data_IF_827541367915
#
_entry.id   IF_827541367915
#
_cell.length_a   1.000
_cell.length_b   1.000
_cell.length_c   1.000
_cell.angle_alpha   90.00
_cell.angle_beta   90.00
_cell.angle_gamma   90.00
#
_symmetry.space_group_name_H-M   'P 1'
#
loop_
_entity.id
_entity.type
_entity.pdbx_description
1 polymer ?
#
# COMPACT_ATOMS: atom_id res chain seq x y z
N UNK A 1 14.65 14.50 9.62
CA UNK A 1 14.21 15.14 10.70
C UNK A 1 13.47 14.20 11.96
N UNK A 2 13.31 12.58 11.44
CA UNK A 2 11.93 12.07 12.29
C UNK A 2 13.15 11.73 13.72
N UNK A 3 14.64 11.81 13.63
CA UNK A 3 15.26 11.27 14.33
C UNK A 3 15.81 12.27 15.89
N UNK A 4 14.99 13.30 15.29
CA UNK A 4 15.37 14.51 16.50
C UNK A 4 14.11 14.98 17.30
N UNK A 5 12.71 14.06 16.88
CA UNK A 5 11.76 14.20 17.81
C UNK A 5 11.82 13.67 19.13
N UNK A 6 12.70 12.52 19.82
CA UNK A 6 12.63 12.40 21.27
C UNK A 6 13.67 13.40 21.90
N UNK A 7 14.48 13.62 21.12
CA UNK A 7 15.18 14.72 21.96
C UNK A 7 14.56 15.83 22.01
N UNK A 8 14.04 16.18 21.39
CA UNK A 8 13.17 18.10 21.41
C UNK A 8 12.46 17.66 22.13
N UNK A 9 11.47 16.74 22.38
CA UNK A 9 10.34 16.31 23.59
C UNK A 9 11.08 15.71 24.76
N UNK A 10 11.82 15.46 25.17
CA UNK A 10 12.85 15.57 26.54
C UNK A 10 13.23 17.12 26.85
N UNK A 11 13.84 18.00 25.98
CA UNK A 11 13.85 19.35 26.13
C UNK A 11 12.60 20.01 26.51
N UNK A 12 11.67 20.10 25.85
CA UNK A 12 10.72 20.08 25.81
C UNK A 12 9.89 19.65 27.56
N UNK A 13 10.11 18.58 27.84
CA UNK A 13 9.80 18.35 29.23
C UNK A 13 10.42 18.84 29.89
N UNK A 14 11.97 18.92 30.18
CA UNK A 14 12.86 19.81 31.20
C UNK A 14 12.46 21.47 31.09
N UNK A 15 12.23 22.03 30.07
CA UNK A 15 11.76 23.55 30.42
C UNK A 15 10.85 23.63 31.09
N UNK A 16 9.50 22.23 30.67
CA UNK A 16 8.52 22.55 31.39
C UNK A 16 8.79 22.26 33.02
N UNK A 17 9.57 21.39 33.36
CA UNK A 17 9.44 21.10 34.62
C UNK A 17 10.18 22.11 35.13
N UNK A 18 11.41 22.94 34.76
CA UNK A 18 11.65 23.94 35.31
C UNK A 18 11.12 25.26 35.63
N UNK A 19 10.28 25.55 34.46
CA UNK A 19 8.89 26.39 34.62
C UNK A 19 8.27 26.24 35.76
N UNK A 20 7.91 24.77 35.84
CA UNK A 20 7.02 24.73 36.88
C UNK A 20 7.68 24.82 38.27
N UNK A 21 8.73 24.48 38.32
CA UNK A 21 9.31 24.53 39.51
C UNK A 21 10.01 25.84 40.37
N UNK A 22 10.43 26.53 39.13
CA UNK A 22 10.32 28.35 39.43
C UNK A 22 9.64 29.27 40.13
N UNK A 23 8.34 28.49 39.32
CA UNK A 23 6.71 29.88 39.51
C UNK A 23 6.17 28.36 41.17
N UNK A 24 6.23 27.79 41.31
CA UNK A 24 6.00 26.68 42.74
C UNK A 24 6.73 27.80 44.02
N UNK A 25 8.22 28.08 43.73
CA UNK A 25 9.04 28.92 44.55
C UNK A 25 8.13 30.14 44.64
N UNK A 26 7.85 30.90 43.44
CA UNK A 26 7.89 32.46 43.92
C UNK A 26 5.98 32.30 44.20
N UNK A 27 5.81 31.23 44.91
CA UNK A 27 4.15 31.08 45.26
C UNK A 27 3.39 31.77 44.16
N UNK A 28 3.67 31.76 42.77
CA UNK A 28 2.82 32.07 41.49
C UNK A 28 1.71 31.34 41.38
N UNK A 29 0.41 31.29 41.78
CA UNK A 29 -0.77 30.39 41.50
C UNK A 29 -1.92 30.95 39.72
N UNK A 30 -2.15 30.09 39.40
CA UNK A 30 -1.62 28.68 39.44
C UNK A 30 -0.69 28.48 38.88
N UNK A 31 0.35 27.44 39.48
CA UNK A 31 1.72 27.36 38.60
C UNK A 31 1.59 25.96 37.35
N UNK A 32 0.07 25.55 37.35
CA UNK A 32 0.15 24.67 36.45
C UNK A 32 -0.29 25.50 34.67
N UNK A 33 -1.03 26.46 34.41
CA UNK A 33 -1.48 27.28 34.06
C UNK A 33 0.12 27.75 32.62
N UNK A 34 1.13 28.12 33.18
CA UNK A 34 2.30 28.18 32.27
C UNK A 34 2.80 26.87 31.31
N UNK A 35 2.61 25.83 31.90
CA UNK A 35 3.13 24.39 31.33
C UNK A 35 1.84 24.01 30.31
N UNK A 36 0.30 24.17 30.77
CA UNK A 36 -0.64 24.51 29.80
C UNK A 36 -0.61 25.30 28.87
N UNK A 37 0.05 26.34 28.89
CA UNK A 37 0.24 27.45 27.63
C UNK A 37 0.93 26.57 27.00
N UNK A 38 2.31 26.37 27.42
CA UNK A 38 3.72 26.35 26.49
C UNK A 38 3.11 24.92 25.96
N UNK A 39 1.97 23.68 26.09
CA UNK A 39 1.89 22.73 25.58
C UNK A 39 0.81 22.92 24.52
N UNK A 40 -0.14 24.08 24.96
CA UNK A 40 -0.68 24.54 23.83
C UNK A 40 0.04 24.98 22.60
N UNK A 41 1.14 25.76 23.22
CA UNK A 41 1.97 26.62 22.31
C UNK A 41 2.71 25.48 20.97
N UNK A 42 2.65 24.30 21.64
CA UNK A 42 3.32 23.52 21.02
C UNK A 42 2.50 22.42 20.04
N UNK A 43 1.53 22.21 20.39
CA UNK A 43 0.91 21.23 19.90
C UNK A 43 -0.32 21.93 19.06
N UNK A 44 -1.18 23.16 19.69
CA UNK A 44 -1.91 23.27 18.08
C UNK A 44 -1.71 24.09 17.18
N UNK A 45 -0.49 24.65 16.99
CA UNK A 45 0.16 24.64 15.28
C UNK A 45 0.21 23.53 14.57
N UNK A 46 0.77 22.48 15.71
CA UNK A 46 0.41 20.77 14.61
C UNK A 46 -0.83 20.13 14.33
N UNK A 47 -1.35 20.42 15.02
CA UNK A 47 -2.57 20.34 14.98
C UNK A 47 -3.91 19.81 13.65
N UNK A 48 -3.50 21.11 13.02
CA UNK A 48 -3.68 21.08 11.27
C UNK A 48 -2.81 19.55 10.68
N UNK A 49 -1.81 19.68 10.51
CA UNK A 49 -0.54 19.16 9.91
C UNK A 49 -1.08 17.69 10.36
N UNK A 50 -1.42 17.27 11.81
CA UNK A 50 -1.57 15.82 12.24
C UNK A 50 -3.08 15.26 12.12
N UNK A 51 -3.76 16.25 11.76
CA UNK A 51 -5.36 15.90 11.15
C UNK A 51 -5.06 15.42 9.96
N UNK A 52 -3.78 16.42 8.96
CA UNK A 52 -4.18 16.16 7.24
C UNK A 52 -2.94 14.35 7.39
N UNK A 53 -2.27 14.40 8.56
CA UNK A 53 -1.52 12.87 8.19
C UNK A 53 -2.45 11.70 8.70
N UNK A 54 -3.59 12.45 9.72
CA UNK A 54 -4.25 11.30 10.03
C UNK A 54 -4.98 10.67 8.92
N UNK A 55 -5.57 11.66 8.00
CA UNK A 55 -6.75 11.78 7.20
C UNK A 55 -6.08 11.12 5.36
N UNK A 56 -4.78 11.52 5.42
CA UNK A 56 -3.82 10.75 4.20
C UNK A 56 -4.01 9.47 4.54
N UNK A 57 -4.28 9.01 2.95
CA UNK A 57 -3.94 7.53 2.65
C UNK A 57 -3.62 7.27 1.48
N UNK A 58 -2.20 6.02 0.84
CA UNK A 58 -2.63 5.88 -0.83
C UNK A 58 -3.78 4.81 -0.91
N UNK A 59 -4.62 5.24 -1.54
CA UNK A 59 -5.55 4.59 -2.14
C UNK A 59 -7.06 3.72 -1.29
N UNK A 60 -7.61 5.35 -0.44
CA UNK A 60 -8.64 5.17 0.21
C UNK A 60 -9.74 3.98 -0.84
N UNK A 61 -10.26 3.46 -0.33
CA UNK A 61 -11.16 2.55 -1.00
C UNK A 61 -10.65 1.09 -1.58
N UNK A 62 -9.69 0.80 -1.85
CA UNK A 62 -8.72 0.05 -1.75
C UNK A 62 -9.61 -1.23 -1.55
N UNK A 63 -9.21 -1.37 -0.39
CA UNK A 63 -10.24 -2.71 0.16
C UNK A 63 -11.65 -2.77 -0.26
N UNK A 64 -12.10 -2.10 -0.71
CA UNK A 64 -13.81 -2.14 -1.09
C UNK A 64 -13.37 -3.16 -2.42
N UNK A 65 -12.90 -2.40 -3.25
CA UNK A 65 -12.57 -2.81 -4.94
C UNK A 65 -11.38 -4.50 -4.60
N UNK A 66 -10.87 -4.44 -3.52
CA UNK A 66 -9.88 -5.98 -3.77
C UNK A 66 -11.21 -6.90 -2.96
N UNK A 67 -12.09 -6.44 -2.52
CA UNK A 67 -12.90 -7.29 -1.26
C UNK A 67 -13.92 -8.04 -2.96
N UNK A 68 -14.22 -7.21 -4.10
CA UNK A 68 -15.02 -7.07 -5.52
C UNK A 68 -14.07 -8.37 -5.97
N UNK A 69 -12.16 -8.30 -6.29
CA UNK A 69 -11.92 -9.06 -6.94
C UNK A 69 -11.90 -10.30 -6.32
N UNK A 70 -11.89 -10.94 -4.87
CA UNK A 70 -11.72 -11.46 -3.82
C UNK A 70 -13.32 -12.42 -4.00
N UNK A 71 -14.29 -11.74 -4.16
CA UNK A 71 -15.54 -12.63 -4.38
C UNK A 71 -15.71 -13.44 -5.72
N UNK A 72 -14.92 -12.82 -6.90
CA UNK A 72 -14.77 -13.91 -8.16
C UNK A 72 -13.73 -14.58 -7.81
N UNK A 73 -12.60 -14.92 -7.04
CA UNK A 73 -11.92 -15.75 -7.11
C UNK A 73 -12.74 -17.60 -6.32
N UNK A 74 -11.70 -18.32 -6.35
CA UNK A 74 -12.43 -19.99 -5.48
C UNK A 74 -11.28 -19.88 -4.76
N UNK A 75 -11.71 -20.47 -3.87
CA UNK A 75 -10.67 -21.54 -3.13
C UNK A 75 -10.08 -21.85 -3.84
N UNK A 76 -8.32 -22.12 -3.90
CA UNK A 76 -7.45 -22.74 -4.39
C UNK A 76 -6.99 -22.11 -5.45
N UNK A 77 -7.38 -21.05 -6.21
CA UNK A 77 -7.15 -20.25 -7.17
C UNK A 77 -6.13 -19.61 -6.87
N UNK A 78 -4.77 -19.62 -7.92
CA UNK A 78 -3.50 -18.88 -7.79
C UNK A 78 -2.93 -17.99 -8.09
N UNK A 79 -3.36 -16.36 -7.31
CA UNK A 79 -3.66 -15.12 -8.16
C UNK A 79 -1.97 -14.61 -8.87
N UNK A 80 -1.54 -14.17 -9.90
CA UNK A 80 -0.38 -13.81 -10.21
C UNK A 80 -0.65 -12.16 -11.09
N UNK A 81 -0.28 -11.32 -9.93
CA UNK A 81 -0.51 -10.09 -9.83
C UNK A 81 0.59 -9.26 -10.37
N UNK A 82 0.04 -7.96 -11.71
CA UNK A 82 1.21 -7.33 -12.02
C UNK A 82 1.78 -6.13 -11.06
N UNK A 83 1.07 -6.45 -9.79
CA UNK A 83 1.86 -5.46 -8.83
C UNK A 83 1.65 -5.78 -7.43
N UNK A 84 2.62 -5.75 -6.56
CA UNK A 84 2.54 -6.36 -5.10
C UNK A 84 2.08 -5.89 -4.01
N UNK A 85 2.02 -4.15 -4.58
CA UNK A 85 0.52 -3.59 -3.96
C UNK A 85 -0.93 -4.06 -3.69
N UNK A 86 -1.32 -4.64 -4.74
CA UNK A 86 -2.66 -5.63 -4.43
C UNK A 86 -2.52 -7.14 -4.06
N UNK A 87 -1.71 -7.78 -4.59
CA UNK A 87 -1.21 -8.67 -4.06
C UNK A 87 -1.26 -9.19 -2.55
N UNK A 88 -0.45 -8.16 -1.88
CA UNK A 88 -0.18 -7.98 -0.45
C UNK A 88 -1.64 -8.45 0.45
N UNK A 89 -2.77 -7.19 0.23
CA UNK A 89 -3.86 -7.19 1.10
C UNK A 89 -4.60 -8.87 0.26
N UNK A 90 -4.79 -9.03 -0.81
CA UNK A 90 -5.43 -10.15 -1.22
C UNK A 90 -4.99 -11.27 -0.38
N UNK A 91 -3.91 -11.70 0.02
CA UNK A 91 -2.95 -12.89 0.61
C UNK A 91 -3.52 -12.44 2.19
N UNK A 92 -3.02 -11.41 2.79
CA UNK A 92 -3.36 -11.36 3.98
C UNK A 92 -4.57 -11.12 4.82
N UNK A 93 -5.36 -10.25 3.86
CA UNK A 93 -6.94 -9.91 4.51
C UNK A 93 -7.78 -10.97 3.89
N UNK A 94 -7.54 -11.33 2.18
CA UNK A 94 -8.51 -12.17 1.61
C UNK A 94 -8.16 -13.48 1.23
N UNK A 95 -7.03 -14.20 2.34
CA UNK A 95 -6.93 -15.44 2.16
C UNK A 95 -5.90 -15.86 0.91
N UNK A 96 -6.05 -15.47 -0.11
CA UNK A 96 -5.92 -16.06 -1.93
C UNK A 96 -4.63 -16.20 -1.88
N UNK A 97 -3.99 -17.38 -2.08
CA UNK A 97 -2.74 -17.88 -2.56
C UNK A 97 -2.37 -16.55 -3.74
N UNK A 98 -1.23 -15.51 -3.38
CA UNK A 98 -1.08 -14.58 -4.61
C UNK A 98 0.51 -15.19 -4.70
N UNK A 99 0.88 -14.64 -6.01
CA UNK A 99 2.22 -14.79 -6.31
C UNK A 99 2.78 -13.34 -7.10
N UNK A 100 3.97 -12.91 -6.93
CA UNK A 100 4.33 -11.72 -7.66
C UNK A 100 4.64 -11.90 -9.01
N UNK A 101 4.20 -11.06 -9.89
CA UNK A 101 4.29 -10.79 -11.29
C UNK A 101 5.37 -10.45 -11.73
N UNK A 102 5.86 -9.07 -10.89
CA UNK A 102 7.08 -8.54 -10.92
C UNK A 102 8.27 -9.79 -11.44
N UNK A 103 8.04 -10.94 -10.66
CA UNK A 103 9.11 -12.33 -11.42
C UNK A 103 8.95 -12.50 -12.61
N UNK A 104 7.66 -12.26 -13.12
CA UNK A 104 7.64 -13.04 -14.90
C UNK A 104 8.67 -11.81 -15.49
N UNK A 105 7.83 -10.36 -15.19
CA UNK A 105 8.16 -9.39 -15.87
C UNK A 105 9.69 -8.80 -16.03
N UNK A 106 10.63 -9.22 -14.59
CA UNK A 106 11.81 -8.76 -14.80
C UNK A 106 12.97 -9.87 -15.15
N UNK A 107 12.25 -11.27 -15.23
CA UNK A 107 13.05 -12.20 -15.65
C UNK A 107 12.84 -12.84 -17.49
N UNK A 108 11.55 -11.68 -18.21
CA UNK A 108 11.35 -11.79 -19.23
C UNK A 108 12.42 -12.05 -20.27
N UNK A 109 13.62 -11.60 -19.95
CA UNK A 109 15.47 -11.31 -20.38
C UNK A 109 15.99 -12.26 -20.32
N UNK A 110 15.64 -13.27 -19.10
CA UNK A 110 16.14 -14.34 -18.86
C UNK A 110 15.31 -15.76 -19.11
N UNK A 111 15.86 -16.69 -20.04
CA UNK A 111 14.77 -17.72 -19.97
C UNK A 111 14.67 -19.03 -19.46
N UNK A 112 15.64 -18.93 -18.90
CA UNK A 112 16.04 -19.60 -17.82
C UNK A 112 15.26 -20.09 -16.71
N UNK A 113 15.33 -18.77 -16.28
CA UNK A 113 14.63 -18.06 -14.57
C UNK A 113 13.13 -17.87 -14.95
N UNK A 114 12.77 -17.33 -16.53
CA UNK A 114 11.17 -17.96 -17.03
C UNK A 114 10.99 -19.10 -16.72
N UNK A 115 11.47 -19.91 -17.83
CA UNK A 115 10.94 -21.52 -17.91
C UNK A 115 10.63 -22.00 -16.34
N UNK A 116 11.63 -21.84 -15.58
CA UNK A 116 11.23 -22.16 -14.25
C UNK A 116 10.00 -21.38 -13.57
N UNK A 117 9.26 -20.42 -13.68
CA UNK A 117 8.42 -19.94 -13.13
C UNK A 117 7.37 -20.71 -13.94
N UNK A 118 7.23 -20.54 -15.63
CA UNK A 118 5.96 -20.82 -16.13
C UNK A 118 5.82 -22.12 -15.57
N UNK A 119 6.79 -23.66 -15.76
CA UNK A 119 6.54 -24.85 -15.31
C UNK A 119 6.32 -24.90 -14.05
N UNK A 120 6.52 -24.08 -12.68
CA UNK A 120 5.79 -24.19 -11.74
C UNK A 120 4.52 -23.41 -11.72
N UNK A 121 4.17 -22.81 -12.74
CA UNK A 121 2.60 -22.56 -12.89
C UNK A 121 1.76 -23.83 -13.55
N UNK A 122 2.51 -24.26 -14.69
CA UNK A 122 1.97 -25.40 -15.43
C UNK A 122 1.68 -26.71 -14.30
N UNK A 123 2.74 -26.79 -12.83
CA UNK A 123 2.63 -27.80 -12.34
C UNK A 123 1.58 -27.87 -11.52
N UNK A 124 0.93 -26.47 -10.99
CA UNK A 124 0.24 -25.61 -10.28
C UNK A 124 -1.36 -25.95 -11.17
N UNK A 125 -1.51 -25.89 -12.50
CA UNK A 125 -2.26 -26.23 -13.10
C UNK A 125 -2.97 -27.91 -13.31
N UNK A 126 -1.44 -28.52 -13.30
CA UNK A 126 -1.68 -29.89 -13.45
C UNK A 126 -2.20 -30.64 -11.95
N UNK A 127 -1.75 -29.81 -11.21
CA UNK A 127 -2.05 -30.49 -9.93
C UNK A 127 -4.13 -29.90 -9.21
N UNK A 128 -4.63 -29.48 -10.57
CA UNK A 128 -6.04 -28.63 -10.69
C UNK A 128 -5.99 -27.27 -9.87
N UNK A 129 -5.10 -26.79 -9.48
CA UNK A 129 -5.26 -25.60 -9.44
C UNK A 129 -5.81 -24.54 -10.73
N UNK A 130 -6.44 -23.41 -10.10
CA UNK A 130 -6.16 -22.71 -11.74
C UNK A 130 -5.79 -21.39 -11.48
N UNK A 131 -4.71 -20.69 -12.54
CA UNK A 131 -3.80 -19.63 -12.68
C UNK A 131 -4.64 -18.60 -12.95
N UNK A 132 -4.93 -17.48 -11.81
CA UNK A 132 -5.50 -16.58 -12.71
C UNK A 132 -4.67 -14.90 -12.27
N UNK A 133 -4.32 -14.20 -13.20
CA UNK A 133 -3.61 -13.42 -13.59
C UNK A 133 -4.50 -12.22 -13.38
N UNK A 134 -4.21 -11.11 -12.16
CA UNK A 134 -4.78 -9.77 -12.05
C UNK A 134 -3.92 -9.09 -12.47
N UNK A 135 -4.36 -8.30 -13.50
CA UNK A 135 -3.65 -6.79 -14.00
C UNK A 135 -4.77 -5.91 -13.21
N UNK A 136 -3.64 -4.50 -13.05
CA UNK A 136 -4.48 -3.46 -12.91
C UNK A 136 -3.79 -1.76 -13.82
N UNK A 137 -2.70 -2.59 -14.46
CA UNK A 137 -1.86 -1.49 -15.11
C UNK A 137 -2.74 -1.56 -16.66
N UNK A 138 -2.35 -0.19 -17.63
CA UNK A 138 -2.90 0.54 -18.53
C UNK A 138 -2.00 -0.64 -19.63
N UNK A 139 -0.90 -0.88 -19.38
CA UNK A 139 -0.35 -2.29 -19.97
C UNK A 139 -0.95 -3.32 -20.05
N UNK A 140 -1.76 -3.92 -18.82
CA UNK A 140 -2.63 -5.08 -19.09
C UNK A 140 -1.63 -6.20 -18.89
N UNK A 141 -2.16 -7.23 -20.36
CA UNK A 141 -1.30 -8.13 -20.34
C UNK A 141 0.02 -7.70 -21.10
N UNK A 142 0.03 -6.68 -22.03
CA UNK A 142 1.83 -6.69 -22.13
C UNK A 142 2.48 -5.90 -20.94
N UNK A 143 2.29 -6.21 -19.78
CA UNK A 143 3.41 -6.35 -18.79
C UNK A 143 3.82 -7.57 -18.70
N UNK A 144 3.19 -8.46 -18.57
CA UNK A 144 3.74 -10.33 -18.46
C UNK A 144 4.24 -10.54 -20.39
N UNK A 145 5.31 -11.43 -19.70
CA UNK A 145 6.13 -11.88 -21.46
C UNK A 145 4.99 -13.01 -22.08
N UNK A 146 4.73 -12.73 -22.94
CA UNK A 146 3.84 -13.25 -24.22
C UNK A 146 3.75 -15.41 -23.90
N UNK A 147 4.04 -15.79 -22.83
CA UNK A 147 4.14 -17.08 -22.76
C UNK A 147 2.62 -17.12 -21.70
N UNK A 148 2.68 -15.96 -21.28
CA UNK A 148 1.28 -15.50 -20.51
C UNK A 148 0.44 -14.86 -20.56
N UNK A 149 0.47 -14.39 -22.28
CA UNK A 149 -0.49 -13.83 -22.63
C UNK A 149 -1.67 -14.38 -23.19
N UNK A 150 -1.82 -16.45 -23.09
CA UNK A 150 -3.17 -17.07 -23.63
C UNK A 150 -3.72 -17.19 -22.46
N UNK A 151 -4.65 -16.50 -22.52
CA UNK A 151 -5.60 -15.83 -21.07
C UNK A 151 -6.92 -15.75 -21.97
N UNK A 152 -8.10 -16.36 -21.40
CA UNK A 152 -9.46 -15.88 -21.17
C UNK A 152 -10.24 -15.13 -19.92
N UNK A 153 -10.50 -14.16 -20.59
CA UNK A 153 -10.92 -12.66 -19.74
C UNK A 153 -12.31 -13.64 -18.79
N UNK A 154 -11.85 -13.33 -17.58
CA UNK A 154 -12.98 -14.08 -16.74
C UNK A 154 -13.81 -12.77 -16.08
N UNK A 155 -13.37 -11.55 -15.27
CA UNK A 155 -13.82 -10.29 -15.31
C UNK A 155 -13.04 -8.80 -15.07
N UNK A 156 -13.78 -7.73 -15.74
CA UNK A 156 -13.18 -6.74 -15.39
C UNK A 156 -14.08 -5.66 -14.20
N UNK A 157 -13.75 -5.05 -13.44
CA UNK A 157 -14.34 -4.22 -12.84
C UNK A 157 -14.90 -2.84 -13.41
N UNK A 158 -14.26 -2.83 -14.78
CA UNK A 158 -14.47 -1.59 -15.19
C UNK A 158 -13.59 -0.18 -14.58
N UNK A 159 -13.16 1.14 -15.34
CA UNK A 159 -12.37 1.82 -15.22
C UNK A 159 -12.70 2.51 -13.38
N UNK A 160 -11.74 2.74 -12.61
CA UNK A 160 -12.25 3.37 -11.07
C UNK A 160 -10.91 4.46 -11.01
N UNK A 161 -10.91 5.26 -9.97
CA UNK A 161 -9.98 6.22 -9.56
C UNK A 161 -9.60 5.99 -8.46
N UNK A 162 -8.48 6.18 -7.86
CA UNK A 162 -7.71 6.01 -6.29
C UNK A 162 -7.05 7.05 -6.23
N UNK A 163 -6.76 7.89 -5.26
CA UNK A 163 -5.75 9.21 -4.55
C UNK A 163 -4.97 8.46 -4.39
N UNK A 164 -3.81 8.82 -4.78
CA UNK A 164 -2.59 8.42 -4.11
C UNK A 164 -1.67 9.24 -3.77
N UNK A 165 -1.22 9.30 -2.20
CA UNK A 165 -0.10 10.70 -2.01
C UNK A 165 0.75 10.54 -2.84
N UNK A 166 1.77 11.69 -3.12
CA UNK A 166 2.76 12.41 -3.76
C UNK A 166 3.88 12.45 -2.80
N UNK A 167 4.29 10.87 -2.54
CA UNK A 167 5.85 11.40 -1.86
C UNK A 167 7.25 11.64 -2.44
N UNK A 168 7.37 12.85 -2.22
CA UNK A 168 8.47 13.53 -3.42
C UNK A 168 9.26 14.68 -2.01
N UNK A 169 10.52 14.52 -1.99
CA UNK A 169 11.61 15.42 -0.78
C UNK A 169 10.83 16.89 -1.37
N UNK A 170 10.15 17.36 -2.18
CA UNK A 170 9.76 18.85 -2.40
C UNK A 170 8.09 18.96 -2.26
N UNK A 171 7.13 17.72 -2.29
CA UNK A 171 5.94 18.19 -1.94
C UNK A 171 5.68 19.07 -0.85
N UNK A 172 4.34 19.32 -1.37
CA UNK A 172 3.50 20.08 -0.26
C UNK A 172 3.01 18.72 0.40
N UNK A 173 3.03 19.10 1.75
CA UNK A 173 2.97 17.89 2.42
C UNK A 173 1.56 17.28 2.38
N UNK A 174 1.05 16.41 1.99
CA UNK A 174 0.43 15.33 1.67
C UNK A 174 -0.77 16.12 0.24
N UNK A 175 0.03 16.41 -0.61
CA UNK A 175 -0.11 16.05 -1.81
C UNK A 175 -0.30 14.70 -2.41
N UNK A 176 -1.90 15.20 -3.21
CA UNK A 176 -2.62 13.70 -3.50
C UNK A 176 -3.06 14.20 -5.29
N UNK A 177 -2.56 12.69 -6.33
CA UNK A 177 -2.50 12.88 -7.45
C UNK A 177 -3.67 11.34 -7.59
N UNK A 178 -4.17 11.79 -8.45
CA UNK A 178 -5.48 10.44 -9.04
C UNK A 178 -4.90 9.55 -9.90
N UNK A 179 -5.28 8.25 -9.45
CA UNK A 179 -4.49 7.33 -10.28
C UNK A 179 -6.01 6.54 -10.79
N UNK A 180 -6.10 6.22 -12.30
CA UNK A 180 -7.33 6.07 -12.88
C UNK A 180 -6.48 4.45 -13.11
N UNK A 181 -7.49 3.25 -12.63
CA UNK A 181 -6.84 1.71 -12.46
C UNK A 181 -8.44 1.15 -13.26
N UNK A 182 -7.66 -0.28 -13.55
CA UNK A 182 -8.92 -1.06 -13.96
C UNK A 182 -8.52 -2.38 -13.60
N UNK A 183 -9.05 -3.60 -12.41
CA UNK A 183 -8.76 -4.87 -12.09
C UNK A 183 -9.65 -5.50 -13.24
N UNK A 184 -8.34 -6.47 -14.11
CA UNK A 184 -8.90 -7.46 -14.72
C UNK A 184 -8.40 -8.88 -14.11
N UNK A 185 -9.92 -9.52 -13.80
CA UNK A 185 -9.08 -11.26 -13.55
C UNK A 185 -9.18 -11.47 -15.52
N UNK A 186 -8.05 -12.77 -15.62
CA UNK A 186 -7.98 -13.22 -16.87
C UNK A 186 -7.25 -14.67 -15.93
N UNK A 187 -8.15 -15.68 -16.80
CA UNK A 187 -7.73 -16.99 -16.45
C UNK A 187 -6.53 -17.59 -17.54
N UNK A 188 -5.05 -17.75 -16.63
CA UNK A 188 -4.29 -18.63 -18.04
C UNK A 188 -4.56 -19.54 -18.33
N UNK A 189 -4.36 -20.20 -19.53
CA UNK A 189 -3.87 -21.34 -20.10
C UNK A 189 -2.96 -21.32 -20.37
N UNK A 190 -1.81 -22.73 -20.24
CA UNK A 190 -1.01 -22.73 -21.17
C UNK A 190 -1.01 -22.72 -22.32
N UNK A 191 0.01 -22.43 -23.40
CA UNK A 191 0.05 -22.84 -24.73
C UNK A 191 -0.17 -24.31 -25.12
N UNK A 192 -1.34 -24.83 -25.67
CA UNK A 192 -1.03 -26.12 -26.26
C UNK A 192 -0.09 -26.38 -27.16
N UNK A 193 0.72 -28.00 -26.77
CA UNK A 193 1.76 -27.97 -27.50
C UNK A 193 1.00 -28.51 -29.09
#
# INVERSE_FOLDING_TARGET
MAFALPLLALLAASLLDTLTEWMRRRELRPAWLPSALLAALLLIPTLPRMRAAWRSGDYPGLSARLAEVSARLRPGDVVVTDAPRWGTPLALIHGHSVLNGDFFHQRASDPALLAVGLNALAGLRAKGHRVIILTSSRAGMSYFPPELNTVSLLWTSGPFQLNRVIHSQRGNRFAVTEVNLEFQLLEWRPPTE
#
